data_IF_874572790330
#
_entry.id   IF_874572790330
#
_cell.length_a   1.000
_cell.length_b   1.000
_cell.length_c   1.000
_cell.angle_alpha   90.00
_cell.angle_beta   90.00
_cell.angle_gamma   90.00
#
_symmetry.space_group_name_H-M   'P 1'
#
loop_
_entity.id
_entity.type
_entity.pdbx_description
1 polymer ?
#
# COMPACT_ATOMS: atom_id res chain seq x y z
N UNK A 1 -5.76 65.67 3.85
CA UNK A 1 -5.01 63.99 3.18
C UNK A 1 -5.86 63.27 4.36
N UNK A 2 -6.29 62.33 4.00
CA UNK A 2 -6.71 61.25 5.40
C UNK A 2 -5.79 59.77 4.93
N UNK A 3 -5.43 59.60 5.87
CA UNK A 3 -4.81 58.38 5.80
C UNK A 3 -5.34 57.09 6.38
N UNK A 4 -6.03 56.20 5.97
CA UNK A 4 -6.48 55.28 6.04
C UNK A 4 -5.48 53.91 6.32
N UNK A 5 -5.87 53.31 7.91
CA UNK A 5 -5.44 52.14 8.38
C UNK A 5 -5.50 50.88 7.60
N UNK A 6 -4.84 50.03 7.47
CA UNK A 6 -5.05 48.45 7.16
C UNK A 6 -4.88 48.07 8.23
N UNK A 7 -6.58 47.34 8.23
CA UNK A 7 -6.55 46.50 9.21
C UNK A 7 -6.19 45.18 8.26
N UNK A 8 -5.09 44.19 9.47
CA UNK A 8 -4.80 43.60 8.86
C UNK A 8 -5.18 41.95 9.72
N UNK A 9 -6.12 41.37 8.62
CA UNK A 9 -6.92 40.21 8.88
C UNK A 9 -6.36 39.01 9.21
N UNK A 10 -6.16 38.56 10.94
CA UNK A 10 -5.98 37.80 11.11
C UNK A 10 -5.48 36.41 10.48
N UNK A 11 -4.52 35.39 10.29
CA UNK A 11 -4.24 34.28 9.76
C UNK A 11 -4.82 33.08 10.45
N UNK A 12 -6.13 32.60 10.04
CA UNK A 12 -6.84 31.35 10.85
C UNK A 12 -5.84 30.30 10.82
N UNK A 13 -5.53 29.60 12.02
CA UNK A 13 -4.96 28.69 12.10
C UNK A 13 -5.22 27.06 11.57
N UNK A 14 -4.31 26.52 11.06
CA UNK A 14 -4.66 25.33 10.15
C UNK A 14 -5.23 24.23 11.13
N UNK A 15 -6.30 24.10 10.31
CA UNK A 15 -6.92 23.20 11.07
C UNK A 15 -6.25 21.65 11.48
N UNK A 16 -6.46 20.93 12.13
CA UNK A 16 -5.85 20.22 13.05
C UNK A 16 -6.38 18.57 11.88
N UNK A 17 -5.56 17.82 11.22
CA UNK A 17 -5.75 16.71 10.40
C UNK A 17 -7.01 15.59 10.90
N UNK A 18 -8.57 15.98 10.55
CA UNK A 18 -9.15 15.04 11.16
C UNK A 18 -9.04 13.20 11.00
N UNK A 19 -8.87 13.08 11.99
CA UNK A 19 -8.80 11.56 12.04
C UNK A 19 -9.78 10.80 11.27
N UNK A 20 -9.09 9.78 9.75
CA UNK A 20 -9.44 9.66 8.80
C UNK A 20 -9.94 8.44 9.58
N UNK A 21 -11.68 8.81 8.99
CA UNK A 21 -12.21 7.84 9.43
C UNK A 21 -12.21 6.20 8.61
N UNK A 22 -12.31 5.24 9.50
CA UNK A 22 -11.77 3.57 8.37
C UNK A 22 -12.69 3.45 7.06
N UNK A 23 -11.99 3.16 6.53
CA UNK A 23 -12.62 3.11 5.48
C UNK A 23 -14.17 1.67 5.45
N UNK A 24 -14.91 2.24 4.55
CA UNK A 24 -16.45 0.97 4.90
C UNK A 24 -15.64 -0.35 3.88
N UNK A 25 -16.18 -1.24 3.66
CA UNK A 25 -15.64 -2.51 3.22
C UNK A 25 -16.39 -1.91 1.80
N UNK A 26 -17.12 -1.66 0.97
CA UNK A 26 -17.33 -1.24 -0.08
C UNK A 26 -16.42 -0.47 -0.45
N UNK A 27 -15.98 0.76 0.24
CA UNK A 27 -14.63 1.51 0.07
C UNK A 27 -13.40 0.83 -0.01
N UNK A 28 -12.98 -0.14 0.28
CA UNK A 28 -12.05 -1.24 0.55
C UNK A 28 -12.01 -2.15 -1.03
N UNK A 29 -13.44 -2.29 -0.94
CA UNK A 29 -13.36 -2.98 -2.74
C UNK A 29 -13.26 -1.69 -3.69
N UNK A 30 -13.56 -1.06 -3.82
CA UNK A 30 -13.48 -0.32 -4.60
C UNK A 30 -11.95 0.47 -5.04
N UNK A 31 -11.48 0.40 -3.65
CA UNK A 31 -10.00 0.81 -3.55
C UNK A 31 -9.01 -0.39 -4.22
N UNK A 32 -9.27 -1.60 -4.08
CA UNK A 32 -8.64 -3.08 -4.40
C UNK A 32 -8.83 -3.16 -5.94
N UNK A 33 -10.13 -2.68 -6.10
CA UNK A 33 -10.36 -2.34 -7.68
C UNK A 33 -9.71 -1.37 -8.74
N UNK A 34 -9.19 -0.34 -7.89
CA UNK A 34 -8.06 0.78 -8.51
C UNK A 34 -6.94 0.43 -8.35
N UNK A 35 -6.53 -0.35 -7.87
CA UNK A 35 -5.15 -0.44 -7.31
C UNK A 35 -4.08 -1.47 -8.69
N UNK A 36 -2.96 -1.14 -8.89
CA UNK A 36 -1.93 -0.90 -9.84
C UNK A 36 -1.89 -2.45 -9.33
N UNK A 37 -0.78 -2.58 -8.28
CA UNK A 37 -0.17 -3.53 -7.72
C UNK A 37 -0.91 -4.46 -6.17
N UNK A 38 -0.39 -4.92 -6.03
CA UNK A 38 -0.55 -5.86 -4.95
C UNK A 38 0.96 -6.46 -4.22
N UNK A 39 1.57 -6.49 -3.33
CA UNK A 39 2.78 -7.26 -2.37
C UNK A 39 1.74 -8.32 -1.57
N UNK A 40 2.22 -9.49 -1.29
CA UNK A 40 2.09 -10.33 -0.21
C UNK A 40 3.52 -10.53 0.32
N UNK A 41 3.33 -10.48 1.81
CA UNK A 41 4.26 -11.22 2.59
C UNK A 41 3.92 -11.83 2.98
N UNK A 42 5.19 -12.96 3.46
CA UNK A 42 4.61 -14.53 4.25
C UNK A 42 6.41 -13.94 5.09
N UNK A 43 5.92 -14.43 6.60
CA UNK A 43 6.64 -13.79 7.40
C UNK A 43 7.24 -15.50 8.16
N UNK A 44 8.38 -15.14 9.15
CA UNK A 44 9.08 -16.11 9.22
C UNK A 44 8.14 -17.08 10.82
N UNK A 45 7.62 -16.24 11.75
CA UNK A 45 6.74 -15.40 12.58
C UNK A 45 5.51 -15.36 12.57
N UNK A 46 4.87 -15.65 13.23
CA UNK A 46 3.43 -14.98 12.78
C UNK A 46 3.82 -13.82 14.11
N UNK A 47 3.10 -12.57 13.38
CA UNK A 47 2.76 -11.00 13.36
C UNK A 47 1.52 -11.13 14.31
N UNK A 48 1.39 -9.86 15.33
CA UNK A 48 0.54 -9.38 16.02
C UNK A 48 0.70 -8.43 15.86
N UNK A 49 -0.55 -7.96 14.98
CA UNK A 49 -1.11 -6.64 14.55
C UNK A 49 -1.89 -5.63 16.09
N UNK A 50 -1.86 -4.12 15.91
CA UNK A 50 -2.44 -3.37 16.37
C UNK A 50 -3.80 -4.16 17.20
N UNK A 51 -4.56 -4.43 16.45
CA UNK A 51 -5.77 -4.97 16.66
C UNK A 51 -5.71 -6.42 17.60
N UNK A 52 -4.86 -6.64 17.68
CA UNK A 52 -4.71 -8.01 18.58
C UNK A 52 -5.00 -9.29 17.59
N UNK A 53 -5.01 -9.00 16.21
CA UNK A 53 -5.17 -10.34 15.27
C UNK A 53 -3.73 -10.90 15.23
N UNK A 54 -2.87 -12.32 14.75
CA UNK A 54 -2.06 -12.48 14.42
C UNK A 54 -2.58 -13.12 13.05
N UNK A 55 -1.46 -13.19 12.31
CA UNK A 55 -1.34 -13.12 10.82
C UNK A 55 -0.02 -14.09 10.45
N UNK A 56 0.18 -14.45 9.50
CA UNK A 56 1.57 -15.08 9.21
C UNK A 56 1.50 -14.62 7.65
N UNK A 57 0.99 -14.05 7.03
CA UNK A 57 0.86 -13.37 5.31
C UNK A 57 -0.24 -11.95 5.64
N UNK A 58 0.75 -11.14 5.31
CA UNK A 58 0.18 -10.06 4.91
C UNK A 58 0.23 -9.37 3.55
N UNK A 59 -1.61 -8.94 2.93
CA UNK A 59 -1.45 -8.62 1.51
C UNK A 59 -1.64 -6.94 1.58
N UNK A 60 -1.23 -6.39 0.86
CA UNK A 60 -0.83 -4.90 0.48
C UNK A 60 -1.08 -4.07 -0.61
N UNK A 61 -1.84 -3.35 -0.96
CA UNK A 61 -2.82 -2.87 -2.11
C UNK A 61 -1.80 -1.40 -2.79
N UNK A 62 -1.60 -1.54 -3.28
CA UNK A 62 -0.45 -0.11 -3.95
C UNK A 62 -1.08 1.32 -3.56
N UNK A 63 -2.87 1.19 -3.68
CA UNK A 63 -3.92 2.58 -3.49
C UNK A 63 -3.61 2.70 -1.80
N UNK A 64 -3.64 2.17 -1.11
CA UNK A 64 -4.28 1.67 0.24
C UNK A 64 -3.91 3.17 1.32
N UNK A 65 -3.53 4.20 0.74
CA UNK A 65 -2.74 5.37 1.47
C UNK A 65 -3.11 6.46 0.70
N UNK A 66 -3.38 6.92 -0.94
CA UNK A 66 -3.22 7.70 -1.69
C UNK A 66 -5.28 7.79 -2.17
N UNK A 67 -5.17 8.80 -2.48
CA UNK A 67 -6.53 8.41 -3.40
C UNK A 67 -6.34 8.04 -4.67
N UNK A 68 -7.52 6.77 -4.84
CA UNK A 68 -7.74 6.41 -5.96
C UNK A 68 -7.42 6.76 -7.39
N UNK A 69 -6.29 7.13 -7.68
CA UNK A 69 -5.61 7.61 -8.83
C UNK A 69 -4.76 6.63 -9.84
N UNK A 70 -5.15 6.16 -10.65
CA UNK A 70 -4.45 5.58 -11.70
C UNK A 70 -2.70 5.83 -11.36
N UNK A 71 -1.92 5.49 -10.63
CA UNK A 71 -0.55 5.48 -10.91
C UNK A 71 0.31 4.83 -11.96
N UNK A 72 1.51 5.26 -12.45
CA UNK A 72 2.34 3.91 -13.12
C UNK A 72 2.57 2.88 -12.22
N UNK A 73 2.91 1.66 -12.81
CA UNK A 73 2.83 0.39 -11.96
C UNK A 73 4.45 0.27 -11.36
N UNK A 74 5.22 1.15 -12.34
CA UNK A 74 6.43 1.26 -11.91
C UNK A 74 6.42 1.83 -10.29
N UNK A 75 6.25 3.23 -10.64
CA UNK A 75 6.30 4.02 -9.48
C UNK A 75 5.68 3.29 -8.22
N UNK A 76 4.29 2.19 -8.66
CA UNK A 76 3.66 1.56 -7.35
C UNK A 76 4.51 0.51 -6.67
N UNK A 77 5.38 0.09 -7.63
CA UNK A 77 6.21 -1.57 -7.52
C UNK A 77 7.31 -0.88 -6.53
N UNK A 78 7.88 0.24 -7.09
CA UNK A 78 9.34 0.79 -6.22
C UNK A 78 8.68 1.04 -4.85
N UNK A 79 7.77 1.83 -4.85
CA UNK A 79 6.75 2.30 -3.15
C UNK A 79 6.77 1.19 -2.69
N UNK A 80 6.03 0.09 -3.11
CA UNK A 80 6.05 -1.21 -2.36
C UNK A 80 7.09 -1.95 -2.05
N UNK A 81 8.28 -1.83 -2.48
CA UNK A 81 9.13 -2.55 -2.06
C UNK A 81 10.18 -1.13 -1.41
N UNK A 82 9.73 -0.46 -1.21
CA UNK A 82 10.33 0.56 0.16
C UNK A 82 9.91 0.21 1.15
N UNK A 83 8.31 0.20 1.09
CA UNK A 83 7.44 0.16 2.29
C UNK A 83 8.35 -1.62 2.66
N UNK A 84 7.92 -2.43 2.04
CA UNK A 84 8.46 -3.82 2.58
C UNK A 84 10.17 -3.08 3.22
N UNK A 85 11.03 -2.82 2.46
CA UNK A 85 12.32 -2.57 3.11
C UNK A 85 12.48 -1.72 4.27
N UNK A 86 11.45 -1.36 4.57
CA UNK A 86 11.15 -0.03 5.75
C UNK A 86 10.41 -0.86 6.77
N UNK A 87 9.94 -1.65 6.84
CA UNK A 87 8.57 -2.39 7.80
C UNK A 87 8.96 -3.79 7.74
N UNK A 88 9.14 -4.34 6.81
CA UNK A 88 8.93 -5.97 7.25
C UNK A 88 10.03 -6.82 6.85
N UNK A 89 10.72 -6.40 5.77
CA UNK A 89 12.50 -7.12 5.28
C UNK A 89 13.25 -7.89 5.89
N UNK A 90 13.13 -7.43 7.44
CA UNK A 90 13.85 -7.98 8.73
C UNK A 90 13.11 -9.41 9.31
N UNK A 91 11.56 -9.13 9.25
CA UNK A 91 10.41 -10.60 9.75
C UNK A 91 9.95 -11.49 8.62
N UNK A 92 10.30 -10.88 7.15
CA UNK A 92 9.76 -11.40 6.11
C UNK A 92 10.47 -12.62 5.81
N UNK A 93 9.95 -13.68 5.29
CA UNK A 93 10.32 -15.10 5.10
C UNK A 93 10.16 -14.61 3.50
N UNK A 94 9.47 -14.42 2.90
CA UNK A 94 9.32 -14.79 1.40
C UNK A 94 8.50 -12.98 1.21
N UNK A 95 8.27 -12.49 -0.22
CA UNK A 95 7.64 -11.97 -0.48
C UNK A 95 7.17 -11.62 -1.94
N UNK A 96 5.98 -11.21 -2.83
CA UNK A 96 6.07 -11.36 -4.02
C UNK A 96 5.36 -10.13 -4.44
N UNK A 97 5.51 -9.12 -5.30
CA UNK A 97 4.69 -8.39 -6.21
C UNK A 97 4.40 -8.82 -7.03
N UNK A 98 2.48 -8.85 -7.58
CA UNK A 98 1.98 -8.82 -8.59
C UNK A 98 1.09 -7.44 -9.47
N UNK A 99 1.38 -7.70 -10.45
CA UNK A 99 0.13 -7.21 -11.64
C UNK A 99 -1.21 -7.37 -11.13
N UNK A 100 -1.73 -6.36 -11.34
CA UNK A 100 -3.50 -6.43 -10.41
C UNK A 100 -4.05 -5.69 -11.93
N UNK A 101 -3.43 -5.09 -12.62
CA UNK A 101 -4.57 -4.57 -13.62
C UNK A 101 -4.77 -5.52 -14.89
N UNK A 102 -4.56 -6.31 -14.86
CA UNK A 102 -5.52 -7.45 -15.65
C UNK A 102 -6.12 -8.46 -15.08
N UNK A 103 -5.68 -9.13 -13.75
CA UNK A 103 -6.58 -10.56 -13.33
C UNK A 103 -6.35 -10.34 -11.75
N UNK A 104 -6.91 -9.65 -10.88
CA UNK A 104 -6.87 -9.61 -9.80
C UNK A 104 -7.14 -10.67 -8.49
N UNK A 105 -8.14 -11.67 -9.45
CA UNK A 105 -8.38 -13.16 -8.88
C UNK A 105 -7.61 -13.84 -9.03
N UNK A 106 -6.42 -13.83 -9.36
CA UNK A 106 -5.11 -15.21 -9.64
C UNK A 106 -4.42 -14.97 -8.80
N UNK A 107 -3.92 -13.76 -7.57
CA UNK A 107 -2.84 -13.23 -6.72
C UNK A 107 -2.65 -14.40 -6.11
N UNK A 108 -1.63 -15.03 -6.27
CA UNK A 108 -1.16 -16.49 -5.63
C UNK A 108 -2.07 -17.40 -5.86
N UNK A 109 -2.61 -17.75 -6.55
CA UNK A 109 -3.59 -18.83 -7.26
C UNK A 109 -2.62 -20.08 -6.99
N UNK A 110 -3.39 -21.28 -6.55
CA UNK A 110 -2.88 -22.98 -6.19
C UNK A 110 -2.61 -23.23 -7.47
N UNK A 111 -3.43 -22.62 -8.36
CA UNK A 111 -3.50 -23.19 -10.28
C UNK A 111 -2.62 -22.49 -10.80
N UNK A 112 -2.08 -21.94 -10.12
CA UNK A 112 -0.56 -21.01 -11.18
C UNK A 112 -0.41 -19.62 -10.37
N UNK A 113 0.65 -20.12 -9.28
CA UNK A 113 1.14 -19.03 -8.23
C UNK A 113 2.11 -17.99 -9.05
N UNK A 114 2.90 -17.91 -9.98
CA UNK A 114 3.37 -16.98 -10.44
C UNK A 114 2.45 -16.29 -11.62
N UNK A 115 1.10 -16.25 -11.74
CA UNK A 115 0.12 -15.48 -12.75
C UNK A 115 0.40 -14.21 -12.26
N UNK A 116 1.10 -13.32 -13.08
CA UNK A 116 0.70 -12.27 -13.17
C UNK A 116 1.85 -11.40 -11.73
N UNK A 117 2.79 -12.36 -11.15
CA UNK A 117 3.99 -12.32 -10.64
C UNK A 117 4.87 -11.44 -11.39
N UNK A 118 5.63 -9.82 -10.62
CA UNK A 118 6.59 -9.27 -11.18
C UNK A 118 7.89 -9.21 -10.37
N UNK A 119 7.86 -9.65 -9.23
CA UNK A 119 8.89 -9.45 -8.27
C UNK A 119 9.02 -10.69 -7.10
N UNK A 120 9.60 -11.44 -6.96
CA UNK A 120 9.89 -11.98 -5.91
C UNK A 120 11.25 -11.68 -5.01
N UNK A 121 11.05 -11.73 -3.44
CA UNK A 121 11.89 -11.68 -2.54
C UNK A 121 12.22 -12.82 -2.02
N UNK A 122 13.38 -12.93 -2.08
CA UNK A 122 13.77 -14.51 -1.79
C UNK A 122 15.58 -14.04 -1.11
N UNK A 123 16.03 -15.12 -0.28
CA UNK A 123 17.68 -14.83 0.34
C UNK A 123 17.77 -13.44 0.67
N UNK A 124 16.79 -12.59 0.83
CA UNK A 124 16.98 -11.36 1.34
C UNK A 124 17.07 -10.58 -0.01
N UNK A 125 16.60 -11.02 -1.43
CA UNK A 125 16.85 -10.10 -2.10
C UNK A 125 15.32 -9.99 -3.36
N UNK A 126 15.58 -9.19 -4.18
CA UNK A 126 14.73 -9.15 -5.47
C UNK A 126 15.02 -9.86 -6.23
N UNK A 127 14.41 -10.08 -7.35
CA UNK A 127 14.08 -11.02 -8.16
C UNK A 127 12.75 -10.63 -9.02
N UNK A 128 13.43 -10.12 -10.47
CA UNK A 128 12.25 -9.87 -11.16
C UNK A 128 11.61 -10.94 -11.45
N UNK A 129 10.65 -11.90 -11.64
CA UNK A 129 10.00 -13.06 -12.39
C UNK A 129 9.86 -12.94 -14.14
N UNK A 130 9.96 -13.97 -14.87
CA UNK A 130 9.81 -13.62 -16.18
C UNK A 130 8.51 -14.64 -16.42
#
# INVERSE_FOLDING_TARGET
MYQKTKVLKAKKAPKRPAERKPLNDEQRAEQRAKASCCILVEFYQPITLSDGRTITNLKKWSNEWQQPHKGDLNDWVNELMRIFDIYWKIKAKSAAIFDTRFQKTLIGSERDPDCNKLYQFENRVWRAVK
#
